data_IF_121183519705
#
_entry.id   IF_121183519705
#
_cell.length_a   1.000
_cell.length_b   1.000
_cell.length_c   1.000
_cell.angle_alpha   90.00
_cell.angle_beta   90.00
_cell.angle_gamma   90.00
#
_symmetry.space_group_name_H-M   'P 1'
#
loop_
_entity.id
_entity.type
_entity.pdbx_description
1 polymer ?
#
# COMPACT_ATOMS: atom_id res chain seq x y z
N UNK A 1 -8.25 -8.31 -33.83
CA UNK A 1 -7.25 -7.17 -32.63
C UNK A 1 -6.03 -7.36 -32.59
N UNK A 2 -5.45 -6.39 -33.51
CA UNK A 2 -3.75 -7.30 -33.84
C UNK A 2 -2.85 -6.58 -32.21
N UNK A 3 -2.08 -7.06 -32.84
CA UNK A 3 -1.34 -7.20 -30.90
C UNK A 3 -0.63 -5.73 -31.23
N UNK A 4 0.06 -4.87 -32.14
CA UNK A 4 0.41 -3.40 -32.47
C UNK A 4 -0.59 -2.91 -32.15
N UNK A 5 -1.76 -3.02 -31.96
CA UNK A 5 -3.33 -2.20 -31.47
C UNK A 5 -2.92 -1.45 -30.09
N UNK A 6 -2.68 -2.66 -29.33
CA UNK A 6 -2.35 -2.44 -27.46
C UNK A 6 -0.61 -1.83 -27.36
N UNK A 7 0.28 -2.22 -28.68
CA UNK A 7 1.47 -1.71 -28.51
C UNK A 7 1.34 -0.14 -28.14
N UNK A 8 0.57 0.62 -29.39
CA UNK A 8 0.99 1.83 -29.47
C UNK A 8 -0.27 2.78 -28.36
N UNK A 9 -0.88 2.44 -27.92
CA UNK A 9 -1.77 2.62 -27.21
C UNK A 9 -1.24 2.34 -25.72
N UNK A 10 -0.79 1.63 -25.38
CA UNK A 10 -0.01 1.29 -23.67
C UNK A 10 1.36 2.61 -23.91
N UNK A 11 1.54 2.55 -24.92
CA UNK A 11 2.60 3.79 -25.12
C UNK A 11 2.26 5.40 -24.60
N UNK A 12 0.88 5.63 -25.25
CA UNK A 12 0.30 6.52 -24.69
C UNK A 12 0.16 7.21 -23.10
N UNK A 13 0.11 5.55 -22.21
CA UNK A 13 -0.27 5.42 -20.41
C UNK A 13 0.98 6.17 -19.87
N UNK A 14 0.64 7.42 -19.18
CA UNK A 14 1.66 7.78 -18.31
C UNK A 14 1.62 7.65 -16.85
N UNK A 15 2.00 7.38 -15.92
CA UNK A 15 1.87 7.26 -14.54
C UNK A 15 2.54 8.86 -13.78
N UNK A 16 2.02 9.49 -13.57
CA UNK A 16 2.90 10.83 -12.40
C UNK A 16 2.12 10.43 -10.84
N UNK A 17 3.66 10.67 -9.83
CA UNK A 17 3.49 11.18 -8.37
C UNK A 17 3.13 12.58 -8.39
N UNK A 18 2.36 13.19 -7.58
CA UNK A 18 2.25 14.16 -6.93
C UNK A 18 2.82 14.02 -5.65
N UNK A 19 3.72 15.30 -5.39
CA UNK A 19 3.98 15.23 -4.44
C UNK A 19 4.55 17.00 -3.45
N UNK A 20 3.38 17.38 -2.42
CA UNK A 20 4.19 18.62 -1.89
C UNK A 20 5.00 18.94 -1.05
N UNK A 21 6.27 18.08 -0.53
CA UNK A 21 7.15 18.05 0.06
C UNK A 21 8.04 19.83 0.42
N UNK A 22 7.61 20.68 -0.95
CA UNK A 22 8.26 21.81 -1.42
C UNK A 22 7.40 22.67 -0.78
N UNK A 23 6.15 22.64 -0.46
CA UNK A 23 4.96 23.16 0.04
C UNK A 23 4.32 24.07 -1.49
N UNK A 24 5.34 23.65 -3.03
CA UNK A 24 4.81 23.46 -4.30
C UNK A 24 4.30 22.34 -4.92
N UNK A 25 3.10 22.28 -5.43
CA UNK A 25 3.21 21.05 -6.65
C UNK A 25 4.59 20.73 -7.16
N UNK A 26 4.87 19.21 -7.29
CA UNK A 26 6.01 18.89 -7.90
C UNK A 26 4.91 17.63 -8.17
N UNK A 27 4.92 17.18 -9.24
CA UNK A 27 4.42 16.21 -10.61
C UNK A 27 5.76 15.39 -11.00
N UNK A 28 5.87 14.39 -10.57
CA UNK A 28 6.91 13.59 -11.45
C UNK A 28 6.63 12.41 -12.00
N UNK A 29 7.20 12.36 -13.68
CA UNK A 29 6.74 11.63 -14.08
C UNK A 29 7.38 9.83 -13.48
N UNK A 30 6.61 8.72 -13.29
CA UNK A 30 7.56 7.91 -12.61
C UNK A 30 7.39 6.66 -13.91
N UNK A 31 6.04 6.36 -14.38
CA UNK A 31 6.03 5.38 -15.11
C UNK A 31 5.69 5.87 -17.02
N UNK A 32 5.81 5.18 -18.10
CA UNK A 32 5.04 4.87 -19.28
C UNK A 32 4.89 3.91 -19.52
N UNK A 33 3.57 3.48 -20.30
CA UNK A 33 3.38 1.88 -20.34
C UNK A 33 2.39 1.95 -19.59
N UNK A 34 1.82 0.44 -19.88
CA UNK A 34 0.68 -0.04 -18.46
C UNK A 34 1.80 0.13 -17.24
N UNK A 35 1.15 0.16 -16.37
CA UNK A 35 1.60 0.43 -14.70
C UNK A 35 1.24 -0.66 -14.13
N UNK A 36 2.60 -0.71 -12.75
CA UNK A 36 1.57 -2.22 -12.08
C UNK A 36 0.79 -1.39 -10.90
N UNK A 37 0.05 -1.71 -10.39
CA UNK A 37 -0.69 -1.17 -9.47
C UNK A 37 -0.22 -1.16 -8.13
N UNK A 38 1.11 -1.98 -8.18
CA UNK A 38 2.25 -1.35 -6.62
C UNK A 38 2.95 -0.29 -6.84
N UNK A 39 3.11 0.11 -8.29
CA UNK A 39 3.33 1.79 -8.33
C UNK A 39 2.57 2.87 -7.80
N UNK A 40 1.71 2.82 -7.03
CA UNK A 40 0.68 3.74 -6.11
C UNK A 40 0.67 3.57 -5.09
N UNK A 41 1.17 4.37 -4.16
CA UNK A 41 2.02 4.52 -2.27
C UNK A 41 0.71 5.05 -1.70
N UNK A 42 0.19 4.07 -0.78
CA UNK A 42 -0.78 4.94 0.12
C UNK A 42 -0.88 6.21 0.68
N UNK A 43 0.53 6.80 0.59
CA UNK A 43 0.64 7.88 1.33
C UNK A 43 0.98 8.95 0.51
N UNK A 44 0.52 9.15 -1.04
CA UNK A 44 1.01 10.06 -1.87
C UNK A 44 -0.49 9.91 -2.74
N UNK A 45 -0.46 10.95 -3.49
CA UNK A 45 -1.60 11.25 -4.45
C UNK A 45 -0.89 10.81 -5.84
N UNK A 46 -1.27 10.64 -7.31
CA UNK A 46 -0.78 9.82 -8.42
C UNK A 46 -1.85 10.49 -9.87
N UNK A 47 -1.25 10.68 -10.80
CA UNK A 47 -2.10 11.19 -11.71
C UNK A 47 -1.83 10.21 -13.09
N UNK A 48 -3.20 9.06 -13.53
CA UNK A 48 -2.76 8.53 -14.37
C UNK A 48 -3.58 8.98 -15.78
N UNK A 49 -2.73 9.15 -16.63
CA UNK A 49 -3.19 9.85 -18.27
C UNK A 49 -3.18 8.75 -18.93
N UNK A 50 -4.24 7.97 -19.37
CA UNK A 50 -4.43 6.86 -20.35
C UNK A 50 -4.92 7.54 -21.50
N UNK A 51 -4.42 8.72 -21.84
CA UNK A 51 -4.29 8.93 -23.76
C UNK A 51 -6.27 9.21 -23.47
N UNK A 52 -6.44 8.44 -24.28
CA UNK A 52 -8.14 8.04 -24.85
C UNK A 52 -8.93 7.64 -23.75
N UNK A 53 -8.48 6.77 -22.78
CA UNK A 53 -9.27 6.50 -21.69
C UNK A 53 -9.49 7.51 -20.97
N UNK A 54 -9.26 8.88 -20.74
CA UNK A 54 -9.19 9.90 -19.98
C UNK A 54 -8.15 10.11 -18.90
N UNK A 55 -8.36 10.84 -17.74
CA UNK A 55 -6.92 11.59 -16.84
C UNK A 55 -8.03 10.86 -15.60
N UNK A 56 -6.99 10.04 -14.33
CA UNK A 56 -7.78 9.94 -13.44
C UNK A 56 -6.36 10.41 -12.09
N UNK A 57 -7.05 10.41 -11.26
CA UNK A 57 -6.64 11.13 -9.56
C UNK A 57 -6.69 10.44 -8.70
N UNK A 58 -5.93 9.10 -8.91
CA UNK A 58 -5.83 7.96 -7.72
C UNK A 58 -5.07 9.12 -6.03
N UNK A 59 -5.71 8.57 -5.25
CA UNK A 59 -5.99 9.75 -3.69
C UNK A 59 -5.62 8.51 -2.81
N UNK A 60 -4.38 8.17 -2.17
CA UNK A 60 -4.32 7.25 -1.20
C UNK A 60 -4.42 7.87 -0.15
N UNK A 61 -5.11 6.69 0.94
CA UNK A 61 -5.48 6.92 2.34
C UNK A 61 -4.99 7.73 3.16
N UNK A 62 -3.23 7.47 3.04
CA UNK A 62 -2.56 8.30 4.23
C UNK A 62 -1.95 9.83 3.57
N UNK A 63 -2.58 10.08 2.18
CA UNK A 63 -2.35 11.48 1.51
C UNK A 63 -2.77 12.53 2.74
N UNK A 64 -1.61 13.22 2.76
CA UNK A 64 -2.13 14.55 3.75
C UNK A 64 -3.29 15.17 2.96
N UNK A 65 -4.10 15.71 4.11
CA UNK A 65 -5.30 16.65 3.90
C UNK A 65 -5.42 17.71 2.81
N UNK A 66 -3.95 18.00 3.07
CA UNK A 66 -3.96 19.45 1.50
C UNK A 66 -3.87 18.84 0.27
N UNK A 67 -2.95 17.63 0.20
CA UNK A 67 -2.45 17.01 -1.01
C UNK A 67 -4.03 16.69 -1.95
N UNK A 68 -4.88 15.92 -0.93
CA UNK A 68 -6.09 15.34 -1.16
C UNK A 68 -7.07 16.65 -1.91
N UNK A 69 -6.97 17.70 -1.00
CA UNK A 69 -7.58 19.04 -1.81
C UNK A 69 -7.33 19.53 -3.18
N UNK A 70 -5.92 19.76 -3.12
CA UNK A 70 -5.36 20.28 -4.11
C UNK A 70 -4.78 19.55 -5.21
N UNK A 71 -4.97 17.95 -5.48
CA UNK A 71 -4.51 17.21 -6.21
C UNK A 71 -5.82 16.94 -7.80
N UNK A 72 -6.74 17.45 -7.23
CA UNK A 72 -8.15 17.93 -8.47
C UNK A 72 -7.54 19.15 -9.37
N UNK A 73 -7.58 19.82 -8.73
CA UNK A 73 -6.79 21.13 -9.35
C UNK A 73 -5.42 21.01 -9.62
N UNK A 74 -4.35 20.45 -9.15
CA UNK A 74 -2.94 20.25 -9.59
C UNK A 74 -3.28 19.20 -10.98
N UNK A 75 -4.37 18.26 -10.65
CA UNK A 75 -4.67 17.36 -12.20
C UNK A 75 -4.65 18.47 -12.88
N UNK A 76 -6.01 19.26 -13.18
CA UNK A 76 -6.41 20.36 -14.32
C UNK A 76 -5.36 21.60 -14.60
N UNK A 77 -4.36 21.71 -13.85
CA UNK A 77 -3.03 22.37 -14.08
C UNK A 77 -2.76 22.06 -14.76
N UNK A 78 -1.99 20.69 -14.22
CA UNK A 78 -1.03 19.83 -15.40
C UNK A 78 -1.49 19.72 -16.23
N UNK A 79 -2.93 19.62 -16.75
CA UNK A 79 -3.62 19.20 -18.12
C UNK A 79 -3.51 19.82 -18.97
N UNK A 80 -3.73 21.01 -18.68
CA UNK A 80 -3.66 22.60 -19.49
C UNK A 80 -2.16 22.48 -19.91
N UNK A 81 -1.13 22.26 -18.77
CA UNK A 81 0.04 22.39 -19.58
C UNK A 81 0.60 21.84 -20.97
N UNK A 82 0.30 19.85 -20.57
CA UNK A 82 0.07 18.80 -21.61
C UNK A 82 -0.51 19.18 -22.79
N UNK A 83 -1.30 20.76 -22.98
CA UNK A 83 -2.11 21.21 -24.38
C UNK A 83 -3.16 19.85 -24.72
N UNK A 84 -4.10 19.33 -23.37
CA UNK A 84 -4.87 18.24 -23.56
C UNK A 84 -6.16 18.95 -23.39
N UNK A 85 -7.33 18.80 -24.60
CA UNK A 85 -8.52 19.25 -24.48
C UNK A 85 -9.48 19.65 -23.13
N UNK A 86 -9.73 20.74 -23.34
CA UNK A 86 -10.89 21.05 -22.14
C UNK A 86 -11.70 20.11 -21.86
N UNK A 87 -12.07 19.43 -22.38
CA UNK A 87 -13.42 18.27 -22.59
C UNK A 87 -12.59 17.02 -22.17
N UNK A 88 -11.30 17.23 -21.83
CA UNK A 88 -10.91 16.09 -21.03
C UNK A 88 -11.68 15.81 -19.55
N UNK A 89 -11.86 14.47 -19.78
CA UNK A 89 -12.36 14.13 -18.02
C UNK A 89 -11.71 14.50 -17.26
N UNK A 90 -11.75 14.30 -16.07
CA UNK A 90 -10.48 13.88 -15.13
C UNK A 90 -11.84 13.76 -14.07
N UNK A 91 -11.46 12.16 -13.37
CA UNK A 91 -11.95 11.48 -12.44
C UNK A 91 -10.82 11.20 -11.43
N UNK A 92 -11.75 11.52 -10.11
CA UNK A 92 -11.01 11.53 -8.82
C UNK A 92 -11.70 10.04 -8.57
N UNK A 93 -10.15 9.30 -8.04
CA UNK A 93 -10.16 7.79 -7.45
C UNK A 93 -9.77 7.70 -6.31
N UNK A 94 -10.18 6.98 -5.50
CA UNK A 94 -10.02 6.84 -4.03
C UNK A 94 -9.39 5.28 -3.71
N UNK A 95 -8.30 5.36 -2.70
CA UNK A 95 -7.79 4.13 -2.43
C UNK A 95 -8.88 3.10 -1.81
N UNK A 96 -9.14 2.11 -2.54
CA UNK A 96 -10.01 0.81 -1.80
C UNK A 96 -11.25 0.95 -2.39
N UNK A 97 -11.46 2.38 -3.21
CA UNK A 97 -13.10 2.14 -4.47
C UNK A 97 -12.59 2.84 -6.11
N UNK A 98 -11.73 1.80 -5.87
CA UNK A 98 -11.43 1.75 -7.60
C UNK A 98 -12.37 1.37 -8.49
N UNK A 99 -12.91 2.41 -9.43
CA UNK A 99 -13.49 1.66 -10.61
C UNK A 99 -13.11 1.10 -11.56
N UNK A 100 -13.80 -0.02 -12.65
CA UNK A 100 -13.11 -0.38 -13.37
C UNK A 100 -12.43 0.30 -14.87
N UNK A 101 -13.18 1.18 -14.97
CA UNK A 101 -12.71 2.04 -15.91
C UNK A 101 -10.71 2.67 -15.84
N UNK A 102 -10.55 2.64 -14.03
CA UNK A 102 -8.88 3.24 -13.65
C UNK A 102 -8.43 1.81 -13.75
N UNK A 103 -9.30 0.60 -13.56
CA UNK A 103 -8.39 -0.58 -12.71
C UNK A 103 -7.92 -1.25 -14.10
N UNK A 104 -8.46 -1.21 -15.40
CA UNK A 104 -8.18 -1.82 -16.56
C UNK A 104 -6.89 -1.26 -16.88
N UNK A 105 -6.35 -0.16 -16.79
CA UNK A 105 -4.98 0.40 -16.99
C UNK A 105 -4.16 -0.24 -16.70
N UNK A 106 -4.29 -1.26 -15.86
CA UNK A 106 -3.14 -1.45 -14.51
C UNK A 106 -2.61 -3.05 -14.85
N UNK A 107 -1.47 -3.67 -15.77
CA UNK A 107 -1.69 -4.98 -15.99
C UNK A 107 -1.79 -5.81 -14.51
N UNK A 108 -1.37 -5.72 -13.59
CA UNK A 108 -1.58 -7.26 -12.40
C UNK A 108 -2.72 -6.46 -11.26
N UNK A 109 -3.72 -5.23 -11.56
CA UNK A 109 -4.31 -5.05 -10.82
C UNK A 109 -5.09 -6.32 -10.12
N UNK A 110 -5.76 -6.74 -10.42
CA UNK A 110 -6.28 -8.44 -10.01
C UNK A 110 -4.98 -8.85 -9.42
N UNK A 111 -4.41 -9.43 -9.47
CA UNK A 111 -3.14 -9.73 -8.83
C UNK A 111 -2.71 -9.46 -7.36
N UNK A 112 -2.57 -7.71 -7.49
CA UNK A 112 -1.66 -6.69 -6.41
C UNK A 112 -3.11 -6.88 -5.04
N UNK A 113 -4.44 -6.97 -5.74
CA UNK A 113 -5.41 -7.18 -4.66
C UNK A 113 -5.85 -8.49 -4.39
N UNK A 114 -5.32 -9.84 -4.47
CA UNK A 114 -5.08 -10.42 -4.23
C UNK A 114 -4.74 -10.44 -2.42
N UNK A 115 -5.13 -10.89 -1.28
CA UNK A 115 -4.62 -10.38 0.09
C UNK A 115 -3.40 -11.54 -0.31
N UNK A 116 -2.50 -10.91 -0.26
CA UNK A 116 -1.06 -12.06 0.01
C UNK A 116 -1.47 -13.35 1.38
N UNK A 117 -1.14 -14.14 0.52
CA UNK A 117 -1.89 -15.50 1.46
C UNK A 117 -0.75 -15.52 2.23
N UNK A 118 -0.86 -14.65 3.12
CA UNK A 118 -0.03 -14.87 4.26
C UNK A 118 -0.81 -15.66 5.41
N UNK A 119 -0.67 -16.13 6.18
CA UNK A 119 -1.39 -17.55 7.29
C UNK A 119 -0.80 -16.59 8.01
N UNK A 120 -1.61 -16.21 9.42
CA UNK A 120 -1.27 -15.16 10.21
C UNK A 120 -0.39 -16.57 11.54
N UNK A 121 0.89 -15.67 12.00
CA UNK A 121 1.11 -16.54 12.50
C UNK A 121 1.59 -16.18 14.21
N UNK A 122 1.73 -16.66 14.80
CA UNK A 122 1.36 -16.37 16.64
C UNK A 122 2.84 -16.74 17.06
N UNK A 123 3.60 -16.21 17.52
CA UNK A 123 4.41 -16.33 18.37
C UNK A 123 4.38 -16.17 19.76
N UNK A 124 4.94 -16.65 20.42
CA UNK A 124 5.44 -17.08 21.79
C UNK A 124 6.69 -16.78 22.18
N UNK A 125 6.90 -15.36 23.13
CA UNK A 125 8.37 -15.23 23.93
C UNK A 125 8.40 -15.48 24.95
N UNK A 126 8.72 -16.75 25.83
CA UNK A 126 8.96 -16.96 27.12
C UNK A 126 10.55 -17.37 27.30
N UNK A 127 10.40 -17.21 28.55
CA UNK A 127 12.07 -17.48 29.29
C UNK A 127 11.74 -18.83 30.45
N UNK A 128 10.73 -19.38 30.48
CA UNK A 128 10.57 -20.43 31.50
C UNK A 128 11.23 -21.31 31.55
N UNK A 129 11.90 -21.75 30.59
CA UNK A 129 12.56 -22.84 30.43
C UNK A 129 14.39 -22.47 30.82
N UNK A 130 14.60 -21.29 31.55
CA UNK A 130 15.63 -21.08 32.27
C UNK A 130 16.25 -19.57 30.86
N UNK A 131 15.71 -20.10 29.46
CA UNK A 131 16.58 -19.47 28.21
C UNK A 131 15.07 -18.54 27.80
N UNK A 132 14.92 -17.73 27.51
CA UNK A 132 14.45 -16.92 26.24
C UNK A 132 14.62 -17.69 25.09
N UNK A 133 13.40 -18.29 24.68
CA UNK A 133 12.97 -19.42 23.71
C UNK A 133 11.90 -18.36 23.22
N UNK A 134 11.69 -18.19 21.39
CA UNK A 134 10.63 -17.90 20.71
C UNK A 134 10.00 -19.15 19.68
N UNK A 135 8.68 -19.09 19.82
CA UNK A 135 7.80 -20.76 19.36
C UNK A 135 6.90 -20.16 18.57
N UNK A 136 7.33 -20.61 17.30
CA UNK A 136 5.67 -20.51 16.51
C UNK A 136 4.48 -21.69 16.81
N UNK A 137 2.63 -20.87 17.08
CA UNK A 137 1.83 -21.70 17.15
C UNK A 137 1.23 -21.78 15.93
N UNK A 138 1.49 -22.65 15.66
CA UNK A 138 0.67 -23.62 14.44
C UNK A 138 -1.16 -23.20 15.24
N UNK A 139 -1.96 -23.36 14.28
CA UNK A 139 -3.19 -23.42 14.10
C UNK A 139 -3.71 -22.68 15.47
N UNK A 140 -3.44 -21.75 15.85
CA UNK A 140 -3.77 -20.83 17.45
C UNK A 140 -5.04 -20.45 17.24
N UNK A 141 -5.83 -20.61 18.60
CA UNK A 141 -6.98 -19.83 19.13
C UNK A 141 -6.22 -18.90 20.34
N UNK A 142 -7.46 -18.51 20.84
CA UNK A 142 -7.88 -17.48 21.82
C UNK A 142 -7.07 -18.87 23.18
N UNK A 143 -7.16 -19.64 23.15
CA UNK A 143 -6.98 -20.40 24.22
C UNK A 143 -5.27 -20.39 24.92
N UNK A 144 -4.70 -20.25 23.05
CA UNK A 144 -2.84 -20.63 23.41
C UNK A 144 -2.39 -19.18 23.78
N UNK A 145 -3.07 -18.21 24.19
CA UNK A 145 -3.09 -17.27 25.07
C UNK A 145 -2.44 -17.19 26.22
N UNK A 146 -0.54 -17.38 26.40
CA UNK A 146 -0.30 -17.36 27.54
C UNK A 146 -0.12 -16.03 28.82
N UNK A 147 -1.04 -15.81 29.71
CA UNK A 147 -0.81 -14.29 30.30
C UNK A 147 0.32 -14.42 31.30
N UNK A 148 1.29 -15.32 31.25
CA UNK A 148 2.59 -14.75 31.62
C UNK A 148 3.53 -15.16 30.46
N UNK A 149 3.58 -14.65 29.80
CA UNK A 149 4.34 -14.69 28.53
C UNK A 149 4.36 -13.44 27.62
N UNK A 150 5.35 -12.86 26.55
CA UNK A 150 4.55 -11.87 25.55
C UNK A 150 4.17 -12.69 24.06
N UNK A 151 3.57 -12.76 24.06
CA UNK A 151 2.66 -13.17 22.42
C UNK A 151 2.59 -12.21 21.47
N UNK A 152 2.93 -12.61 20.04
CA UNK A 152 3.42 -11.81 18.85
C UNK A 152 2.76 -12.15 17.85
N UNK A 153 1.35 -11.52 17.40
CA UNK A 153 0.52 -11.72 16.47
C UNK A 153 1.10 -10.87 14.75
N UNK A 154 1.40 -11.99 13.69
CA UNK A 154 1.92 -11.40 12.94
C UNK A 154 0.88 -11.81 11.71
N UNK A 155 0.04 -10.48 11.18
CA UNK A 155 -1.13 -10.04 10.50
C UNK A 155 -0.58 -9.46 9.06
N UNK A 156 1.12 -9.94 8.61
CA UNK A 156 1.55 -9.03 7.44
C UNK A 156 2.03 -7.70 7.26
N UNK A 157 0.80 -7.30 7.37
CA UNK A 157 0.64 -5.19 7.07
C UNK A 157 0.48 -4.83 8.64
N UNK A 158 0.90 -6.06 9.47
CA UNK A 158 0.25 -5.30 11.24
C UNK A 158 0.87 -6.24 12.18
N UNK A 159 1.48 -6.15 13.19
CA UNK A 159 2.13 -6.68 14.30
C UNK A 159 1.36 -6.08 15.76
N UNK A 160 0.59 -7.41 15.95
CA UNK A 160 0.40 -7.05 17.40
C UNK A 160 1.19 -7.94 18.62
N UNK A 161 1.60 -6.93 19.43
CA UNK A 161 2.32 -7.38 20.91
C UNK A 161 1.30 -7.48 22.14
N UNK A 162 1.12 -8.74 22.36
CA UNK A 162 0.43 -8.50 23.52
C UNK A 162 1.55 -9.37 25.00
N UNK A 163 1.21 -8.40 25.54
CA UNK A 163 2.18 -8.03 27.19
C UNK A 163 1.25 -9.13 28.44
N UNK A 164 1.54 -10.26 28.57
CA UNK A 164 0.76 -11.19 29.49
C UNK A 164 1.06 -10.20 31.17
N UNK A 165 -0.06 -10.12 31.29
CA UNK A 165 0.08 -10.41 33.06
C UNK A 165 1.61 -10.29 34.09
N UNK A 166 1.65 -11.44 33.77
CA UNK A 166 2.72 -12.13 34.28
C UNK A 166 3.90 -11.96 33.39
N UNK A 167 4.39 -11.92 32.27
CA UNK A 167 5.17 -11.39 31.54
C UNK A 167 6.03 -10.63 32.71
N UNK A 168 7.84 -11.30 32.34
CA UNK A 168 8.52 -10.94 33.35
C UNK A 168 9.35 -8.96 32.48
N UNK A 169 10.60 -9.15 33.03
CA UNK A 169 11.34 -7.82 32.37
C UNK A 169 11.63 -7.95 31.31
N UNK A 170 12.90 -9.47 30.91
CA UNK A 170 13.13 -9.79 29.97
C UNK A 170 12.43 -10.01 28.75
N UNK A 171 11.39 -10.54 28.89
CA UNK A 171 10.24 -11.40 28.00
C UNK A 171 10.02 -10.06 27.51
N UNK A 172 9.80 -8.88 28.02
CA UNK A 172 9.18 -7.14 27.30
C UNK A 172 10.69 -6.58 26.64
N UNK A 173 11.57 -6.71 27.05
CA UNK A 173 12.80 -5.94 26.14
C UNK A 173 13.61 -6.92 25.37
N UNK A 174 12.90 -7.94 25.16
CA UNK A 174 13.06 -8.64 23.96
C UNK A 174 11.81 -8.71 23.19
N UNK A 175 10.34 -8.58 23.12
CA UNK A 175 9.47 -8.35 22.60
C UNK A 175 9.40 -7.51 21.39
N UNK A 176 9.65 -6.08 21.11
CA UNK A 176 10.25 -5.41 19.92
C UNK A 176 11.55 -5.55 18.92
N UNK A 177 12.57 -6.45 20.12
CA UNK A 177 13.32 -7.19 18.81
C UNK A 177 12.92 -8.56 18.00
N UNK A 178 11.93 -9.20 18.79
CA UNK A 178 11.48 -10.46 18.08
C UNK A 178 10.36 -10.02 17.32
N UNK A 179 9.38 -8.84 17.08
CA UNK A 179 8.73 -8.45 16.42
C UNK A 179 9.22 -8.03 15.11
N UNK A 180 10.69 -6.85 15.34
CA UNK A 180 10.79 -6.96 13.68
C UNK A 180 11.69 -8.06 13.20
N UNK A 181 11.80 -9.19 13.96
CA UNK A 181 12.66 -10.41 13.37
C UNK A 181 11.12 -11.31 12.32
N UNK A 182 10.12 -11.27 13.22
CA UNK A 182 9.20 -11.63 12.69
C UNK A 182 8.69 -11.07 11.49
N UNK A 183 9.03 -9.62 10.90
CA UNK A 183 8.21 -8.78 9.91
C UNK A 183 9.50 -9.47 8.93
N UNK A 184 10.33 -9.84 9.17
CA UNK A 184 11.02 -10.42 7.66
C UNK A 184 10.67 -11.73 6.89
N UNK A 185 9.62 -12.44 7.66
CA UNK A 185 9.53 -14.24 7.37
C UNK A 185 8.49 -13.74 6.85
#
# INVERSE_FOLDING_TARGET
MDEGYWQERASEINLYKSSDSSGKLNVEKIHTGVPDAKSLDTNDAFILDAGVGGIYVWIGKGCNPSERAKAMDWARQFLEKQMRPKWTQVVRVLEGAEPEAFTQWFGNWNEAKKPVQHQPKLFQVSNESGKLHVEEIADFYQEDLDGDDVMILDLFNTIYVWVGAGANKEEKEAAEATAKVCLKT
#
